data_IF_770454532878
#
_entry.id   IF_770454532878
#
_cell.length_a   1.000
_cell.length_b   1.000
_cell.length_c   1.000
_cell.angle_alpha   90.00
_cell.angle_beta   90.00
_cell.angle_gamma   90.00
#
_symmetry.space_group_name_H-M   'P 1'
#
loop_
_entity.id
_entity.type
_entity.pdbx_description
1 polymer ?
#
# COMPACT_ATOMS: atom_id res chain seq x y z
N UNK A 1 -16.52 33.30 -53.75
CA UNK A 1 -15.47 32.44 -53.80
C UNK A 1 -15.37 31.89 -52.09
N UNK A 2 -15.73 30.75 -51.39
CA UNK A 2 -16.14 30.25 -50.36
C UNK A 2 -15.04 29.93 -49.79
N UNK A 3 -14.69 30.58 -48.43
CA UNK A 3 -13.51 30.37 -47.46
C UNK A 3 -14.07 28.89 -47.56
N UNK A 4 -13.25 26.79 -47.69
CA UNK A 4 -13.71 26.15 -46.86
C UNK A 4 -12.43 25.71 -45.76
N UNK A 5 -13.85 26.71 -44.42
CA UNK A 5 -13.34 26.36 -42.77
C UNK A 5 -12.41 24.71 -43.13
N UNK A 6 -11.14 24.43 -42.86
CA UNK A 6 -10.77 23.07 -42.38
C UNK A 6 -11.69 22.71 -40.68
N UNK A 7 -12.76 22.08 -41.17
CA UNK A 7 -13.52 21.41 -39.77
C UNK A 7 -12.23 20.56 -39.29
N UNK A 8 -11.47 21.19 -38.56
CA UNK A 8 -10.76 20.53 -37.90
C UNK A 8 -11.69 19.25 -36.63
N UNK A 9 -11.38 18.31 -37.49
CA UNK A 9 -12.11 17.02 -36.93
C UNK A 9 -11.93 16.41 -36.05
N UNK A 10 -12.44 17.42 -35.01
CA UNK A 10 -12.12 16.66 -33.37
C UNK A 10 -12.89 15.23 -33.30
N UNK A 11 -12.22 14.64 -34.39
CA UNK A 11 -13.10 13.04 -34.78
C UNK A 11 -12.49 12.05 -34.16
N UNK A 12 -10.97 12.12 -34.31
CA UNK A 12 -10.08 11.34 -34.14
C UNK A 12 -8.88 11.56 -33.22
N UNK A 13 -9.10 10.15 -32.24
CA UNK A 13 -8.65 9.93 -30.94
C UNK A 13 -8.57 11.23 -29.52
N UNK A 14 -9.72 10.23 -28.55
CA UNK A 14 -10.24 10.62 -27.83
C UNK A 14 -9.89 9.20 -26.92
N UNK A 15 -8.90 8.97 -26.32
CA UNK A 15 -8.41 7.63 -25.33
C UNK A 15 -9.61 7.59 -24.33
N UNK A 16 -10.24 6.42 -24.35
CA UNK A 16 -11.63 6.28 -23.29
C UNK A 16 -11.19 5.74 -22.31
N UNK A 17 -11.93 5.99 -20.81
CA UNK A 17 -11.99 5.09 -19.78
C UNK A 17 -11.88 3.55 -20.05
N UNK A 18 -12.99 3.06 -21.25
CA UNK A 18 -13.05 1.94 -21.44
C UNK A 18 -11.82 1.34 -21.85
N UNK A 19 -10.84 1.66 -22.70
CA UNK A 19 -9.71 1.50 -23.39
C UNK A 19 -8.56 1.19 -22.54
N UNK A 20 -8.78 1.95 -21.40
CA UNK A 20 -7.94 2.03 -20.10
C UNK A 20 -8.45 0.82 -19.03
N UNK A 21 -9.39 0.84 -18.98
CA UNK A 21 -10.06 -0.53 -18.20
C UNK A 21 -9.55 -1.88 -18.94
N UNK A 22 -9.39 -2.10 -20.21
CA UNK A 22 -8.89 -2.85 -20.73
C UNK A 22 -7.60 -3.46 -20.93
N UNK A 23 -7.07 -2.13 -20.80
CA UNK A 23 -5.36 -1.88 -20.49
C UNK A 23 -4.76 -2.69 -19.37
N UNK A 24 -5.74 -2.28 -18.15
CA UNK A 24 -5.26 -2.35 -16.74
C UNK A 24 -5.81 -4.17 -16.49
N UNK A 25 -6.82 -4.46 -17.51
CA UNK A 25 -7.63 -5.59 -16.80
C UNK A 25 -6.62 -6.94 -17.96
N UNK A 26 -6.22 -6.50 -19.37
CA UNK A 26 -4.79 -7.52 -19.77
C UNK A 26 -3.47 -7.59 -18.88
N UNK A 27 -3.36 -6.09 -17.78
CA UNK A 27 -2.30 -6.40 -17.47
C UNK A 27 -2.41 -7.11 -16.10
N UNK A 28 -3.59 -7.15 -15.76
CA UNK A 28 -3.85 -8.59 -14.36
C UNK A 28 -3.52 -9.27 -14.79
N UNK A 29 -4.72 -10.47 -16.06
CA UNK A 29 -4.47 -11.47 -16.16
C UNK A 29 -3.22 -11.94 -17.00
N UNK A 30 -2.38 -11.16 -17.41
CA UNK A 30 -1.04 -11.52 -18.10
C UNK A 30 -1.41 -12.42 -19.36
N UNK A 31 -2.50 -12.79 -19.73
CA UNK A 31 -3.07 -13.00 -20.86
C UNK A 31 -4.68 -12.59 -21.70
N UNK A 32 -4.17 -12.25 -22.57
CA UNK A 32 -5.53 -11.34 -23.61
C UNK A 32 -6.62 -12.26 -23.57
N UNK A 33 -6.75 -13.71 -23.75
CA UNK A 33 -7.66 -14.44 -24.08
C UNK A 33 -8.81 -14.22 -22.55
N UNK A 34 -7.79 -14.44 -21.36
CA UNK A 34 -8.52 -14.41 -20.19
C UNK A 34 -9.22 -13.63 -19.74
N UNK A 35 -8.43 -12.06 -20.08
CA UNK A 35 -8.94 -10.27 -20.03
C UNK A 35 -10.54 -10.21 -20.65
N UNK A 36 -10.15 -10.98 -21.83
CA UNK A 36 -11.46 -11.39 -23.02
C UNK A 36 -12.59 -11.55 -22.42
N UNK A 37 -12.68 -12.75 -21.89
CA UNK A 37 -14.00 -13.75 -20.90
C UNK A 37 -14.08 -12.63 -19.77
N UNK A 38 -13.21 -11.99 -19.07
CA UNK A 38 -13.32 -11.61 -17.97
C UNK A 38 -14.28 -9.88 -18.52
N UNK A 39 -13.72 -9.36 -19.47
CA UNK A 39 -14.16 -8.36 -19.75
C UNK A 39 -15.57 -8.64 -20.85
N UNK A 40 -15.98 -9.54 -21.03
CA UNK A 40 -17.25 -10.11 -21.82
C UNK A 40 -17.06 -9.31 -23.63
N UNK A 41 -16.06 -9.50 -23.90
CA UNK A 41 -16.27 -9.27 -25.24
C UNK A 41 -14.82 -10.23 -25.66
N UNK A 42 -14.95 -10.02 -27.85
CA UNK A 42 -14.30 -11.06 -28.70
C UNK A 42 -12.71 -10.59 -27.95
N UNK A 43 -11.51 -11.88 -28.04
CA UNK A 43 -10.50 -11.26 -28.12
C UNK A 43 -9.88 -10.20 -29.58
N UNK A 44 -10.31 -10.66 -29.95
CA UNK A 44 -9.52 -9.55 -31.83
C UNK A 44 -10.19 -8.48 -31.28
N UNK A 45 -11.30 -7.77 -30.43
CA UNK A 45 -12.54 -6.79 -30.13
C UNK A 45 -11.00 -6.09 -29.53
N UNK A 46 -10.81 -6.96 -27.92
CA UNK A 46 -9.90 -6.58 -27.50
C UNK A 46 -8.12 -6.13 -27.45
N UNK A 47 -7.75 -6.79 -28.64
CA UNK A 47 -6.39 -6.56 -29.11
C UNK A 47 -6.27 -5.58 -29.91
N UNK A 48 -7.37 -5.22 -30.90
CA UNK A 48 -7.52 -4.20 -31.78
C UNK A 48 -7.46 -2.87 -30.45
N UNK A 49 -8.50 -2.89 -29.83
CA UNK A 49 -8.59 -1.62 -28.67
C UNK A 49 -7.05 -1.35 -28.09
N UNK A 50 -6.75 -2.53 -27.67
CA UNK A 50 -5.28 -2.40 -27.12
C UNK A 50 -4.19 -1.56 -28.15
N UNK A 51 -4.11 -2.08 -29.12
CA UNK A 51 -3.04 -1.75 -30.24
C UNK A 51 -3.69 -0.36 -30.79
N UNK A 52 -4.85 0.59 -30.51
CA UNK A 52 -5.58 1.71 -30.67
C UNK A 52 -4.32 2.88 -29.86
N UNK A 53 -4.82 2.02 -28.53
CA UNK A 53 -4.59 3.19 -27.61
C UNK A 53 -2.41 3.20 -27.48
N UNK A 54 -2.41 1.79 -27.92
CA UNK A 54 -0.88 2.32 -28.38
C UNK A 54 -0.35 2.64 -29.08
N UNK A 55 -1.15 2.67 -29.81
CA UNK A 55 -0.39 4.09 -31.32
C UNK A 55 -1.18 5.27 -30.75
N UNK A 56 -2.28 5.83 -30.36
CA UNK A 56 -2.18 6.65 -29.98
C UNK A 56 -1.41 7.40 -29.18
N UNK A 57 -1.33 6.95 -27.69
CA UNK A 57 -0.36 7.10 -27.04
C UNK A 57 1.11 6.67 -27.48
N UNK A 58 1.94 6.59 -28.39
CA UNK A 58 2.87 6.18 -29.23
C UNK A 58 3.94 5.48 -28.04
N UNK A 59 3.54 4.21 -27.32
CA UNK A 59 3.78 3.49 -26.77
C UNK A 59 3.95 1.81 -26.77
N UNK A 60 4.52 1.01 -26.71
CA UNK A 60 4.50 -0.56 -26.19
C UNK A 60 3.97 -0.51 -25.15
N UNK A 61 2.87 -0.86 -24.93
CA UNK A 61 2.34 -0.96 -23.24
C UNK A 61 2.91 -2.65 -23.11
N UNK A 62 2.89 -3.54 -24.03
CA UNK A 62 2.68 -5.11 -23.83
C UNK A 62 3.71 -5.73 -24.49
N UNK A 63 4.17 -6.50 -24.29
CA UNK A 63 4.58 -7.71 -25.37
C UNK A 63 4.41 -8.93 -25.51
N UNK A 64 3.66 -9.64 -26.60
CA UNK A 64 3.44 -10.82 -26.71
C UNK A 64 4.57 -12.08 -26.72
N UNK A 65 4.39 -13.17 -25.92
CA UNK A 65 5.01 -14.74 -25.99
C UNK A 65 4.26 -15.55 -25.64
N UNK A 66 4.95 -16.69 -26.37
CA UNK A 66 3.82 -18.16 -25.71
C UNK A 66 3.83 -18.56 -24.58
N UNK A 67 4.46 -17.62 -23.85
CA UNK A 67 4.20 -17.77 -22.13
C UNK A 67 3.03 -17.03 -21.83
N UNK A 68 2.73 -16.36 -22.29
CA UNK A 68 1.08 -14.82 -22.28
C UNK A 68 2.02 -13.70 -22.70
N UNK A 69 1.11 -12.42 -22.05
CA UNK A 69 1.38 -10.93 -22.26
C UNK A 69 2.32 -10.45 -20.28
N UNK A 70 3.66 -9.66 -21.46
CA UNK A 70 4.48 -9.05 -20.15
C UNK A 70 4.11 -7.40 -20.37
N UNK A 71 4.25 -6.62 -19.66
CA UNK A 71 3.92 -5.38 -19.26
C UNK A 71 5.70 -4.79 -19.93
N UNK A 72 5.60 -4.05 -20.55
CA UNK A 72 7.24 -2.94 -20.67
C UNK A 72 6.87 -1.85 -19.91
N UNK A 73 8.69 -0.91 -20.19
CA UNK A 73 8.64 -0.23 -18.86
C UNK A 73 7.95 1.14 -19.66
N UNK A 74 7.48 1.50 -20.63
CA UNK A 74 6.88 2.30 -20.87
C UNK A 74 4.81 2.31 -20.51
N UNK A 75 4.62 0.86 -20.73
CA UNK A 75 3.22 0.08 -20.09
C UNK A 75 3.06 -0.02 -19.10
N UNK A 76 4.24 -0.39 -18.07
CA UNK A 76 3.99 0.28 -16.26
C UNK A 76 3.57 1.94 -15.80
N UNK A 77 4.08 2.76 -16.66
CA UNK A 77 4.42 3.73 -16.76
C UNK A 77 2.78 4.06 -17.73
N UNK A 78 2.35 3.94 -18.51
CA UNK A 78 0.91 4.03 -18.93
C UNK A 78 0.16 3.48 -17.63
N UNK A 79 0.34 1.90 -17.23
CA UNK A 79 -0.77 1.43 -16.77
C UNK A 79 -1.16 2.28 -14.90
N UNK A 80 0.22 2.81 -14.37
CA UNK A 80 -0.05 3.80 -13.59
C UNK A 80 -1.07 4.94 -13.68
N UNK A 81 -0.34 5.24 -14.83
CA UNK A 81 -2.12 7.08 -15.02
C UNK A 81 -3.56 6.01 -15.59
N UNK A 82 -3.20 5.14 -16.37
CA UNK A 82 -4.56 4.57 -16.50
C UNK A 82 -5.33 4.37 -15.10
N UNK A 83 -4.84 3.64 -14.15
CA UNK A 83 -5.49 3.49 -13.02
C UNK A 83 -6.06 4.50 -11.82
N UNK A 84 -4.93 5.69 -11.86
CA UNK A 84 -4.92 6.75 -11.35
C UNK A 84 -6.57 7.32 -12.23
N UNK A 85 -6.84 7.88 -13.24
CA UNK A 85 -7.95 7.89 -14.20
C UNK A 85 -9.23 7.22 -13.90
N UNK A 86 -8.72 6.00 -14.13
CA UNK A 86 -10.07 5.20 -13.59
C UNK A 86 -10.60 5.32 -12.26
N UNK A 87 -9.56 5.40 -11.07
CA UNK A 87 -9.50 5.66 -9.73
C UNK A 87 -10.80 7.00 -9.40
N UNK A 88 -10.33 7.89 -10.43
CA UNK A 88 -10.89 9.24 -10.14
C UNK A 88 -12.27 9.36 -10.70
N UNK A 89 -12.05 8.66 -11.88
CA UNK A 89 -13.67 8.70 -12.45
C UNK A 89 -14.24 7.79 -11.91
N UNK A 90 -13.95 6.89 -11.05
CA UNK A 90 -14.97 5.80 -9.64
C UNK A 90 -15.37 6.86 -8.74
N UNK A 91 -14.20 7.81 -8.01
CA UNK A 91 -14.76 8.49 -7.13
C UNK A 91 -16.10 9.37 -7.12
N UNK A 92 -15.58 9.96 -8.74
CA UNK A 92 -16.35 10.96 -9.15
C UNK A 92 -18.15 10.29 -9.73
N UNK A 93 -18.00 9.23 -9.89
CA UNK A 93 -19.14 8.73 -9.77
C UNK A 93 -19.99 8.58 -8.50
N UNK A 94 -19.05 7.32 -7.46
CA UNK A 94 -19.53 7.52 -6.44
C UNK A 94 -20.18 8.86 -5.44
N UNK A 95 -19.74 9.81 -5.82
CA UNK A 95 -19.91 11.30 -5.31
C UNK A 95 -20.91 11.77 -5.50
N UNK A 96 -21.23 11.47 -7.50
CA UNK A 96 -22.49 12.16 -8.16
C UNK A 96 -23.76 11.44 -8.40
N UNK A 97 -23.11 9.68 -8.44
CA UNK A 97 -24.25 9.24 -9.23
C UNK A 97 -24.76 8.38 -8.32
N UNK A 98 -25.67 7.88 -7.85
CA UNK A 98 -26.66 7.46 -6.78
C UNK A 98 -26.86 6.01 -7.00
N UNK A 99 -25.70 5.55 -7.52
CA UNK A 99 -25.97 4.29 -8.41
C UNK A 99 -25.88 2.70 -7.30
N UNK A 100 -26.59 2.66 -6.42
CA UNK A 100 -26.47 1.71 -5.37
C UNK A 100 -25.80 0.17 -5.70
N UNK A 101 -26.22 0.02 -7.45
CA UNK A 101 -25.76 -1.41 -7.88
C UNK A 101 -24.19 -1.50 -8.37
N UNK A 102 -23.10 -0.36 -7.78
CA UNK A 102 -21.88 -0.55 -7.67
C UNK A 102 -21.36 -1.39 -6.87
N UNK A 103 -20.09 -2.43 -7.21
CA UNK A 103 -19.00 -2.54 -6.01
C UNK A 103 -18.50 -1.21 -5.80
N UNK A 104 -18.29 -0.61 -4.30
CA UNK A 104 -17.38 0.07 -3.59
C UNK A 104 -16.07 -0.53 -3.91
N UNK A 105 -14.92 0.21 -3.86
CA UNK A 105 -13.60 -0.43 -4.19
C UNK A 105 -12.50 0.30 -3.01
N UNK A 106 -12.16 0.12 -2.25
CA UNK A 106 -11.08 0.64 -1.18
C UNK A 106 -9.33 -0.47 -1.21
N UNK A 107 -9.07 0.48 -1.07
CA UNK A 107 -7.18 -0.51 -1.43
C UNK A 107 -6.58 0.58 -0.38
N UNK A 108 -5.49 -0.19 0.30
CA UNK A 108 -4.35 0.69 1.53
C UNK A 108 -3.64 -0.26 1.51
N UNK A 109 -2.23 0.01 1.22
CA UNK A 109 -1.10 -1.03 1.73
C UNK A 109 -0.44 -0.26 3.27
N UNK A 110 -0.09 -1.17 3.92
CA UNK A 110 0.48 -0.77 5.40
C UNK A 110 1.94 -1.33 5.32
N UNK A 111 2.62 -0.92 6.24
CA UNK A 111 3.46 -2.14 7.64
C UNK A 111 2.68 -2.56 8.03
N UNK A 112 3.23 -3.80 9.00
CA UNK A 112 2.44 -4.13 9.87
C UNK A 112 1.90 -4.00 11.27
N UNK A 113 1.05 -2.92 10.64
CA UNK A 113 0.62 -2.41 11.90
C UNK A 113 -1.24 -2.56 12.49
N UNK A 114 -1.03 -2.68 13.78
CA UNK A 114 -2.28 -3.72 14.44
C UNK A 114 -3.54 -2.19 14.07
N UNK A 115 -2.97 -1.34 14.40
CA UNK A 115 -4.21 -0.16 14.32
C UNK A 115 -4.46 0.30 13.00
N UNK A 116 -3.80 -0.11 11.77
CA UNK A 116 -4.24 0.13 10.49
C UNK A 116 -5.07 -1.17 9.91
N UNK A 117 -4.67 -2.23 10.85
CA UNK A 117 -6.03 -3.29 10.65
C UNK A 117 -7.16 -2.69 11.13
N UNK A 118 -7.00 -2.35 12.61
CA UNK A 118 -8.81 -1.65 13.06
C UNK A 118 -9.08 -0.95 12.39
N UNK A 119 -8.18 0.09 12.03
CA UNK A 119 -9.11 0.95 11.25
C UNK A 119 -9.56 0.63 9.70
N UNK A 120 -8.70 -0.08 9.16
CA UNK A 120 -10.09 -1.31 7.94
C UNK A 120 -10.64 -1.95 8.46
N UNK A 121 -11.29 -2.33 9.74
CA UNK A 121 -12.57 -3.47 10.10
C UNK A 121 -13.13 -1.90 10.84
N UNK A 122 -13.10 -0.49 11.32
CA UNK A 122 -14.15 0.50 11.15
C UNK A 122 -14.53 0.80 10.04
N UNK A 123 -13.65 0.95 8.85
CA UNK A 123 -14.49 1.02 7.80
C UNK A 123 -15.30 -0.30 7.29
N UNK A 124 -15.02 -1.33 7.06
CA UNK A 124 -16.06 -2.15 6.56
C UNK A 124 -17.21 -2.18 7.37
N UNK A 125 -17.13 -1.84 8.91
CA UNK A 125 -18.49 -2.17 9.37
C UNK A 125 -19.31 -0.86 9.43
N UNK A 126 -18.84 0.57 8.86
CA UNK A 126 -19.21 1.78 9.33
C UNK A 126 -20.05 1.77 7.41
N UNK A 127 -19.65 0.87 6.37
CA UNK A 127 -20.26 1.13 5.41
C UNK A 127 -20.61 -0.49 5.18
N UNK A 128 -20.63 -1.03 5.61
CA UNK A 128 -21.81 -2.46 5.45
C UNK A 128 -22.87 -2.65 4.77
N UNK A 129 -22.38 -2.81 3.64
CA UNK A 129 -22.86 -2.97 2.05
C UNK A 129 -22.78 -4.43 1.34
N UNK A 130 -23.87 -4.79 0.91
CA UNK A 130 -24.10 -6.19 0.83
C UNK A 130 -23.27 -6.77 -0.27
N UNK A 131 -22.03 -5.47 -0.96
CA UNK A 131 -21.53 -6.20 -2.24
C UNK A 131 -19.94 -4.96 -1.93
N UNK A 132 -18.61 -5.52 -1.17
CA UNK A 132 -17.78 -4.15 -1.46
C UNK A 132 -16.45 -5.53 -2.26
N UNK A 133 -15.49 -4.25 -2.98
CA UNK A 133 -14.42 -4.76 -3.11
C UNK A 133 -13.26 -4.09 -2.49
N UNK A 134 -12.67 -4.36 -0.76
CA UNK A 134 -11.92 -3.79 -0.37
C UNK A 134 -10.54 -4.75 -0.10
N UNK A 135 -9.67 -3.71 -0.06
CA UNK A 135 -7.72 -4.52 -0.15
C UNK A 135 -7.03 -3.91 0.75
N UNK A 136 -6.85 -4.57 1.93
CA UNK A 136 -5.28 -4.63 2.84
C UNK A 136 -4.34 -5.48 2.74
N UNK A 137 -3.22 -4.64 2.21
CA UNK A 137 -1.90 -5.25 1.94
C UNK A 137 -1.08 -4.69 3.12
N UNK A 138 -0.67 -5.63 3.96
CA UNK A 138 0.34 -5.74 4.86
C UNK A 138 2.09 -5.99 3.92
N UNK A 139 2.83 -5.09 4.18
CA UNK A 139 3.97 -5.58 2.70
C UNK A 139 4.92 -4.44 3.07
N UNK A 140 5.94 -4.99 2.54
CA UNK A 140 7.40 -3.90 2.61
C UNK A 140 6.91 -2.91 2.36
N UNK A 141 7.55 -1.74 3.08
CA UNK A 141 7.87 -0.44 2.58
C UNK A 141 7.94 -0.13 1.31
N UNK A 142 9.25 -1.18 0.09
CA UNK A 142 8.86 -0.47 -0.74
C UNK A 142 8.18 -0.89 -1.93
N UNK A 143 6.90 -1.74 -1.25
CA UNK A 143 5.81 -2.53 -2.32
C UNK A 143 4.52 -1.31 -1.85
N UNK A 144 4.72 -0.81 -0.79
CA UNK A 144 3.42 0.14 -0.28
C UNK A 144 4.10 1.16 -1.11
N UNK A 145 5.14 2.02 -1.14
CA UNK A 145 5.43 2.72 -2.20
C UNK A 145 4.81 2.67 -3.66
N UNK A 146 5.63 1.55 -4.33
CA UNK A 146 5.15 1.26 -5.41
C UNK A 146 3.54 0.73 -5.08
N UNK A 147 3.07 0.70 -4.62
CA UNK A 147 1.49 0.40 -4.78
C UNK A 147 0.65 1.73 -4.88
N UNK A 148 1.43 2.55 -3.83
CA UNK A 148 0.50 3.93 -4.01
C UNK A 148 1.23 4.96 -5.91
N UNK A 149 2.24 4.85 -5.86
CA UNK A 149 2.86 5.27 -6.96
C UNK A 149 1.82 4.92 -8.40
N UNK A 150 1.45 3.17 -8.24
CA UNK A 150 0.69 3.53 -9.00
C UNK A 150 -0.83 2.91 -9.21
N UNK A 151 -0.92 3.47 -8.00
CA UNK A 151 -2.62 3.20 -8.39
C UNK A 151 -2.90 2.04 -7.79
N UNK A 152 -2.03 0.84 -7.33
CA UNK A 152 -3.16 -0.36 -6.66
C UNK A 152 -3.55 -0.07 -5.43
N UNK A 153 -2.96 0.78 -4.69
CA UNK A 153 -3.73 1.01 -3.22
C UNK A 153 -3.60 3.13 -2.93
N UNK A 154 -4.77 3.29 -2.63
CA UNK A 154 -5.34 4.48 -2.30
C UNK A 154 -4.66 5.05 -1.45
N UNK A 155 -3.79 4.47 -0.39
CA UNK A 155 -3.15 5.22 0.86
C UNK A 155 -2.14 4.31 0.68
N UNK A 156 -1.16 4.38 1.66
CA UNK A 156 0.37 3.45 2.01
C UNK A 156 0.40 3.88 3.43
N UNK A 157 -0.22 3.32 4.35
CA UNK A 157 0.84 3.46 5.82
C UNK A 157 2.04 3.57 5.73
N UNK A 158 3.45 4.09 6.76
CA UNK A 158 4.33 3.34 7.29
C UNK A 158 4.89 4.90 7.86
N UNK A 159 6.03 4.53 8.35
CA UNK A 159 6.91 5.36 9.54
C UNK A 159 8.47 6.13 8.47
N UNK A 160 8.59 7.48 9.22
CA UNK A 160 10.03 7.89 8.70
C UNK A 160 10.25 8.42 9.81
N UNK A 161 11.95 7.98 9.96
CA UNK A 161 12.68 8.18 11.08
C UNK A 161 13.79 9.01 10.62
N UNK A 162 14.78 9.52 10.99
CA UNK A 162 16.60 10.40 10.63
C UNK A 162 16.81 9.93 9.66
N UNK A 163 17.03 8.20 9.78
CA UNK A 163 17.90 7.50 9.21
C UNK A 163 17.32 7.14 7.79
N UNK A 164 15.73 7.33 7.59
CA UNK A 164 15.31 6.89 6.06
C UNK A 164 14.26 7.97 5.73
N UNK A 165 14.22 9.11 6.30
CA UNK A 165 13.48 10.19 5.94
C UNK A 165 13.87 11.07 4.43
N UNK A 166 15.34 11.05 4.09
CA UNK A 166 15.97 11.98 3.61
C UNK A 166 15.66 10.98 1.62
N UNK A 167 16.24 9.73 2.31
CA UNK A 167 15.89 8.46 0.95
C UNK A 167 14.63 8.15 0.95
N UNK A 168 13.61 8.14 2.01
CA UNK A 168 12.49 7.88 1.30
C UNK A 168 11.19 9.45 1.14
N UNK A 169 11.78 10.60 1.38
CA UNK A 169 11.32 11.90 0.76
C UNK A 169 11.59 11.86 -0.40
N UNK A 170 12.88 11.72 -0.84
CA UNK A 170 13.27 11.49 -2.29
C UNK A 170 12.47 10.96 -3.43
N UNK A 171 12.39 9.48 -2.77
CA UNK A 171 11.21 8.27 -3.56
C UNK A 171 10.27 8.90 -3.48
N UNK A 172 9.76 9.39 -2.57
CA UNK A 172 8.12 10.13 -2.88
C UNK A 172 8.01 10.88 -3.83
N UNK A 173 8.81 11.86 -3.84
CA UNK A 173 9.00 13.20 -4.53
C UNK A 173 9.14 12.62 -6.20
N UNK A 174 9.77 11.77 -6.53
CA UNK A 174 10.18 10.90 -7.74
C UNK A 174 9.06 10.42 -7.96
N UNK A 175 7.86 9.97 -7.28
CA UNK A 175 6.51 8.94 -8.07
C UNK A 175 5.42 9.84 -7.36
N UNK A 176 5.33 11.55 -7.38
CA UNK A 176 4.42 12.44 -7.16
C UNK A 176 3.49 11.80 -6.08
N UNK A 177 4.26 11.47 -4.98
CA UNK A 177 3.54 11.01 -3.85
C UNK A 177 4.12 12.23 -2.27
N UNK A 178 3.03 12.29 -2.36
CA UNK A 178 3.00 13.27 -0.77
C UNK A 178 2.93 12.33 1.10
N UNK A 179 4.08 12.70 1.62
CA UNK A 179 3.73 11.86 3.67
C UNK A 179 2.66 13.28 3.63
N UNK A 180 1.58 12.69 4.85
CA UNK A 180 1.09 13.55 5.79
C UNK A 180 0.80 12.72 7.15
N UNK A 181 1.96 13.54 7.76
CA UNK A 181 2.19 12.72 9.24
C UNK A 181 0.52 12.74 10.34
N UNK A 182 0.48 11.55 10.77
CA UNK A 182 -0.78 10.70 11.10
C UNK A 182 -0.37 11.25 13.08
N UNK A 183 0.70 11.14 14.11
CA UNK A 183 1.06 10.81 15.09
C UNK A 183 2.31 10.54 15.34
N UNK A 184 3.23 11.13 16.33
CA UNK A 184 4.63 10.40 16.20
C UNK A 184 4.17 9.20 17.40
N UNK A 185 5.38 8.35 17.52
CA UNK A 185 5.53 7.86 18.85
C UNK A 185 6.93 7.19 19.24
N UNK A 186 7.35 7.30 20.67
CA UNK A 186 8.59 6.69 21.20
C UNK A 186 8.35 4.70 20.59
N UNK A 187 10.03 4.41 20.65
CA UNK A 187 9.99 2.96 20.03
C UNK A 187 9.19 2.12 21.21
N UNK A 188 8.67 1.21 21.42
CA UNK A 188 8.60 0.18 21.99
C UNK A 188 8.92 -1.61 21.61
N UNK A 189 9.57 -2.07 22.34
CA UNK A 189 9.78 -3.49 22.64
C UNK A 189 8.53 -4.08 22.58
N UNK A 190 8.12 -5.43 21.95
CA UNK A 190 6.94 -6.40 21.75
C UNK A 190 7.77 -7.24 21.48
N UNK A 191 7.38 -7.79 23.12
CA UNK A 191 7.72 -8.94 23.83
C UNK A 191 6.66 -9.78 23.82
N UNK A 192 6.69 -11.37 24.47
CA UNK A 192 5.50 -12.23 24.92
C UNK A 192 5.54 -11.70 26.68
N UNK A 193 4.52 -11.57 26.70
CA UNK A 193 3.86 -11.41 28.26
C UNK A 193 4.73 -12.28 29.45
N UNK A 194 5.23 -13.73 28.97
CA UNK A 194 6.10 -14.59 29.53
C UNK A 194 7.75 -14.58 29.61
N UNK A 195 7.85 -13.20 28.30
CA UNK A 195 9.40 -12.85 28.60
C UNK A 195 9.82 -12.68 29.85
N UNK A 196 11.29 -13.14 30.14
CA UNK A 196 11.71 -12.65 31.24
C UNK A 196 11.75 -11.12 31.86
N UNK A 197 11.98 -10.66 30.54
CA UNK A 197 11.88 -8.51 30.32
C UNK A 197 10.32 -8.57 30.41
N UNK A 198 9.50 -9.16 31.04
CA UNK A 198 7.84 -8.49 30.45
C UNK A 198 7.61 -7.67 31.79
N UNK A 199 8.33 -8.16 33.38
CA UNK A 199 8.16 -7.03 34.25
C UNK A 199 8.51 -5.71 34.23
N UNK A 200 9.38 -5.73 33.61
CA UNK A 200 10.52 -4.19 33.42
C UNK A 200 9.31 -3.22 32.25
N UNK A 201 9.37 -1.99 32.94
CA UNK A 201 8.37 -0.61 32.74
C UNK A 201 9.52 0.09 31.33
N UNK A 202 10.41 -0.05 31.13
CA UNK A 202 11.29 0.44 30.39
C UNK A 202 12.51 -1.10 30.20
N UNK A 203 12.95 -1.26 28.86
CA UNK A 203 13.91 -2.51 28.57
C UNK A 203 14.79 -1.18 27.95
N UNK A 204 15.91 -1.86 28.08
CA UNK A 204 17.13 -1.40 27.11
C UNK A 204 17.81 -2.37 26.62
N UNK A 205 18.82 -1.37 24.93
CA UNK A 205 19.18 -2.06 24.47
C UNK A 205 19.79 -3.43 25.03
N UNK A 206 20.84 -3.01 25.57
CA UNK A 206 21.89 -4.38 26.33
C UNK A 206 21.18 -5.12 27.12
N UNK A 207 19.67 -5.57 27.77
CA UNK A 207 18.96 -6.03 28.36
C UNK A 207 18.44 -7.00 27.10
N UNK A 208 17.97 -6.63 25.76
CA UNK A 208 17.91 -7.10 24.47
C UNK A 208 18.41 -7.76 23.90
N UNK A 209 19.90 -7.88 23.90
CA UNK A 209 21.07 -8.70 23.25
C UNK A 209 21.77 -9.83 23.27
N UNK A 210 21.01 -10.43 24.48
CA UNK A 210 20.44 -12.32 24.74
C UNK A 210 19.47 -12.41 23.92
N UNK A 211 18.29 -11.76 23.18
CA UNK A 211 17.09 -12.81 22.80
C UNK A 211 17.39 -12.07 21.63
N UNK A 212 16.66 -13.26 21.09
CA UNK A 212 16.48 -12.69 18.89
C UNK A 212 15.71 -11.96 18.77
N UNK A 213 16.65 -11.32 17.64
CA UNK A 213 15.62 -9.63 17.04
C UNK A 213 14.91 -10.05 15.97
N UNK A 214 13.72 -9.74 16.11
CA UNK A 214 12.58 -10.57 14.49
C UNK A 214 12.34 -9.18 13.92
N UNK A 215 12.46 -9.24 13.31
CA UNK A 215 12.38 -8.20 11.50
C UNK A 215 12.01 -8.38 10.39
N UNK A 216 10.92 -7.54 9.95
CA UNK A 216 10.16 -8.16 8.48
C UNK A 216 11.43 -8.03 7.65
N UNK A 217 11.54 -8.95 6.58
CA UNK A 217 12.43 -9.12 5.15
C UNK A 217 12.05 -7.87 4.37
N UNK A 218 12.65 -7.52 4.04
CA UNK A 218 12.42 -5.89 2.59
C UNK A 218 12.75 -6.60 0.97
N UNK A 219 12.68 -7.46 0.65
CA UNK A 219 12.94 -8.45 0.02
C UNK A 219 13.72 -8.12 -1.14
N UNK A 220 14.02 -7.23 -2.52
CA UNK A 220 14.34 -6.74 -3.41
C UNK A 220 15.04 -5.85 -2.79
N UNK A 221 14.40 -4.36 -2.36
CA UNK A 221 15.34 -3.31 -1.56
C UNK A 221 15.56 -3.50 -0.08
N UNK A 222 16.57 -4.94 0.07
CA UNK A 222 16.98 -4.98 0.95
C UNK A 222 17.63 -4.64 1.71
N UNK A 223 17.36 -2.90 1.89
CA UNK A 223 18.23 -2.02 2.57
C UNK A 223 17.68 -1.62 4.15
N UNK A 224 18.36 -0.89 4.85
CA UNK A 224 18.18 -0.36 6.23
C UNK A 224 16.93 0.74 5.62
N UNK A 225 17.34 1.45 5.00
CA UNK A 225 16.10 2.76 4.88
C UNK A 225 14.85 2.02 4.63
N UNK A 226 14.84 0.83 4.30
CA UNK A 226 13.54 0.73 4.03
C UNK A 226 12.68 -0.41 4.92
N UNK A 227 13.62 -0.64 6.09
CA UNK A 227 13.38 -1.41 7.49
C UNK A 227 12.01 -0.81 8.08
N UNK A 228 11.42 -2.11 8.31
CA UNK A 228 9.63 -1.46 9.29
C UNK A 228 10.40 -1.43 10.73
N UNK A 229 11.69 -2.09 10.89
CA UNK A 229 12.06 -2.06 12.58
C UNK A 229 12.91 -0.65 12.40
N UNK A 230 13.02 -0.35 13.97
CA UNK A 230 13.85 1.17 13.92
C UNK A 230 14.89 0.69 14.31
N UNK A 231 15.65 -0.65 14.88
CA UNK A 231 16.62 -0.74 15.48
C UNK A 231 17.56 -1.71 14.18
N UNK A 232 17.32 -1.75 12.86
CA UNK A 232 17.73 -2.00 11.96
C UNK A 232 18.87 -1.89 11.06
N UNK A 233 19.36 -0.68 11.79
CA UNK A 233 21.02 0.09 11.43
C UNK A 233 21.64 -0.84 12.69
N UNK A 234 21.20 -1.55 13.53
CA UNK A 234 21.91 -2.02 14.67
C UNK A 234 22.30 -3.41 14.51
N UNK A 235 23.79 -3.93 14.23
CA UNK A 235 24.26 -5.15 14.55
C UNK A 235 23.60 -6.06 15.74
N UNK A 236 22.44 -6.79 15.80
CA UNK A 236 22.38 -7.48 16.82
C UNK A 236 22.54 -9.39 16.46
N UNK A 237 23.36 -9.77 17.54
CA UNK A 237 24.10 -10.35 17.15
C UNK A 237 22.77 -11.66 16.84
N UNK A 238 21.62 -11.83 17.13
CA UNK A 238 20.73 -13.02 16.75
C UNK A 238 19.64 -11.99 16.08
N UNK A 239 19.31 -12.79 14.71
CA UNK A 239 18.75 -11.90 13.90
C UNK A 239 17.76 -12.66 13.37
N UNK A 240 16.47 -12.88 12.98
CA UNK A 240 15.61 -13.79 12.40
C UNK A 240 14.52 -12.60 11.99
N UNK A 241 14.59 -13.24 10.23
CA UNK A 241 13.78 -12.48 8.95
C UNK A 241 12.75 -13.33 8.96
N UNK A 242 11.64 -12.28 8.94
CA UNK A 242 10.17 -13.34 8.63
C UNK A 242 9.24 -12.15 7.64
N UNK A 243 8.41 -13.17 7.17
CA UNK A 243 7.36 -12.26 6.29
C UNK A 243 6.05 -11.83 6.69
N UNK A 244 5.75 -12.17 7.41
CA UNK A 244 4.54 -11.98 8.68
C UNK A 244 4.23 -12.26 9.93
N UNK A 245 3.32 -11.16 10.31
CA UNK A 245 3.00 -10.88 11.70
C UNK A 245 2.84 -12.43 12.31
N UNK A 246 2.00 -13.11 11.94
CA UNK A 246 1.94 -14.02 13.09
C UNK A 246 2.71 -14.74 12.88
N UNK A 247 3.76 -14.97 11.57
CA UNK A 247 4.89 -15.75 12.52
C UNK A 247 5.89 -14.91 13.26
N UNK A 248 5.60 -13.57 13.05
CA UNK A 248 6.46 -12.60 13.84
C UNK A 248 6.17 -12.78 15.59
N UNK A 249 4.83 -13.42 15.81
CA UNK A 249 4.50 -13.35 16.94
C UNK A 249 4.30 -14.51 17.50
N UNK A 250 4.61 -15.88 16.95
CA UNK A 250 4.76 -17.41 16.93
C UNK A 250 5.98 -17.13 17.81
N UNK A 251 6.88 -16.58 16.68
CA UNK A 251 8.47 -16.76 17.24
C UNK A 251 9.01 -15.70 18.12
N UNK A 252 8.27 -14.75 18.39
CA UNK A 252 8.53 -13.93 19.55
C UNK A 252 7.82 -14.46 20.83
N UNK A 253 6.67 -15.46 20.77
CA UNK A 253 6.18 -15.94 22.11
C UNK A 253 7.22 -17.43 22.33
N UNK A 254 7.73 -18.36 21.34
CA UNK A 254 8.47 -19.31 21.08
C UNK A 254 9.75 -18.99 21.16
N UNK A 255 10.58 -18.17 21.23
CA UNK A 255 11.98 -18.22 21.43
C UNK A 255 12.31 -16.95 22.45
N UNK A 256 11.33 -16.48 22.82
CA UNK A 256 11.51 -15.65 23.40
C UNK A 256 12.18 -14.55 22.75
N UNK A 257 11.61 -13.76 21.94
CA UNK A 257 12.42 -12.88 20.59
C UNK A 257 11.49 -11.60 20.58
N UNK A 258 11.80 -10.44 20.35
CA UNK A 258 11.54 -9.29 20.56
C UNK A 258 11.15 -8.39 19.37
N UNK A 259 10.84 -7.65 19.02
CA UNK A 259 11.12 -6.85 17.62
C UNK A 259 10.44 -5.48 18.55
N UNK A 260 10.64 -4.14 17.58
CA UNK A 260 10.56 -2.68 17.69
C UNK A 260 9.68 -1.95 16.73
N UNK A 261 8.72 -1.35 17.37
CA UNK A 261 7.68 -0.90 16.76
C UNK A 261 7.21 0.45 17.50
N UNK A 262 5.87 0.81 16.94
CA UNK A 262 5.31 2.24 17.51
C UNK A 262 4.44 2.05 18.78
N UNK A 263 4.55 0.78 19.72
CA UNK A 263 3.91 0.44 20.66
C UNK A 263 2.66 0.49 21.16
N UNK A 264 1.56 1.07 19.32
CA UNK A 264 0.54 0.74 19.67
C UNK A 264 -0.08 -0.89 19.48
N UNK A 265 -0.41 -1.48 19.82
CA UNK A 265 -1.10 -3.08 19.55
C UNK A 265 -1.92 -2.92 20.30
N UNK A 266 -2.92 -3.81 19.73
CA UNK A 266 -4.67 -3.85 20.14
C UNK A 266 -4.74 -5.11 20.82
N UNK A 267 -5.34 -5.34 21.94
CA UNK A 267 -5.89 -6.54 22.69
C UNK A 267 -6.60 -7.71 21.85
N UNK A 268 -8.00 -6.90 21.53
CA UNK A 268 -8.86 -7.39 20.83
C UNK A 268 -8.61 -8.25 19.81
N UNK A 269 -7.57 -7.68 18.35
CA UNK A 269 -7.20 -8.62 17.10
C UNK A 269 -5.88 -9.55 17.43
N UNK A 270 -5.13 -8.72 18.70
CA UNK A 270 -3.82 -9.32 18.71
C UNK A 270 -3.94 -10.36 19.85
N UNK A 271 -4.70 -10.38 20.73
CA UNK A 271 -4.77 -10.97 21.72
C UNK A 271 -3.53 -10.59 23.04
N UNK A 272 -3.99 -11.48 24.17
CA UNK A 272 -2.95 -10.83 25.73
C UNK A 272 -1.64 -11.25 25.54
N UNK A 273 -0.67 -12.32 24.79
CA UNK A 273 0.15 -12.81 24.80
C UNK A 273 1.40 -11.83 24.05
N UNK A 274 1.17 -10.79 23.55
CA UNK A 274 2.08 -9.59 22.93
C UNK A 274 1.89 -8.73 23.87
N UNK A 275 2.60 -8.01 24.67
CA UNK A 275 2.53 -6.74 25.20
C UNK A 275 4.09 -5.80 24.96
N UNK A 276 2.97 -4.81 25.19
CA UNK A 276 4.38 -3.30 24.22
C UNK A 276 4.77 -3.09 25.96
N UNK A 277 6.20 -2.50 25.46
CA UNK A 277 7.00 -2.70 26.48
C UNK A 277 8.08 -0.85 26.17
N UNK A 278 8.55 0.14 26.71
CA UNK A 278 9.19 1.53 26.43
C UNK A 278 10.56 1.02 26.24
N UNK A 279 10.94 1.00 24.84
CA UNK A 279 12.31 1.24 24.51
C UNK A 279 13.27 2.25 25.54
N UNK A 280 13.95 2.27 26.10
CA UNK A 280 15.18 3.55 26.68
C UNK A 280 15.85 4.19 25.13
N UNK A 281 15.41 4.91 24.74
CA UNK A 281 15.98 5.41 23.38
C UNK A 281 14.78 7.08 23.52
N UNK A 282 15.84 7.90 23.59
CA UNK A 282 15.34 9.36 22.98
C UNK A 282 15.13 9.37 21.53
N UNK A 283 14.03 8.73 21.17
CA UNK A 283 14.00 8.54 19.55
C UNK A 283 12.61 9.24 19.03
N UNK A 284 12.02 9.77 17.99
CA UNK A 284 10.31 9.39 17.72
C UNK A 284 10.47 8.89 15.93
N UNK A 285 9.40 8.37 16.30
CA UNK A 285 9.11 7.69 14.56
C UNK A 285 7.82 8.14 14.38
N UNK A 286 7.69 8.62 13.04
CA UNK A 286 7.06 9.52 12.56
C UNK A 286 5.69 8.86 12.05
N UNK A 287 5.02 7.97 12.04
CA UNK A 287 3.79 7.31 11.37
C UNK A 287 3.06 8.21 11.05
N UNK A 288 2.67 8.05 9.52
CA UNK A 288 1.79 9.00 8.52
C UNK A 288 1.48 8.34 7.41
N UNK A 289 0.73 9.14 6.52
CA UNK A 289 0.06 8.39 5.29
C UNK A 289 1.10 8.75 4.35
N UNK A 290 1.29 7.53 3.00
CA UNK A 290 1.45 8.29 1.80
C UNK A 290 0.53 8.22 0.62
N UNK A 291 0.24 8.99 -0.08
CA UNK A 291 -1.32 9.37 -1.25
C UNK A 291 -0.13 9.75 -2.67
N UNK A 292 -1.09 9.78 -3.53
CA UNK A 292 -0.21 10.77 -4.79
C UNK A 292 -1.43 12.28 -4.77
N UNK A 293 -0.46 13.16 -5.21
CA UNK A 293 -0.26 14.64 -4.70
C UNK A 293 -1.53 14.94 -5.77
N UNK A 294 -2.18 15.82 -4.91
CA UNK A 294 -3.16 16.14 -5.83
C UNK A 294 -4.63 15.25 -6.22
N UNK A 295 -4.61 14.49 -5.23
CA UNK A 295 -5.68 12.93 -5.66
C UNK A 295 -6.75 13.62 -4.32
N UNK A 296 -8.19 13.66 -5.17
CA UNK A 296 -9.37 13.38 -4.26
C UNK A 296 -9.01 12.02 -3.77
N UNK A 297 -9.45 11.75 -2.17
CA UNK A 297 -9.42 10.72 -1.55
C UNK A 297 -11.25 10.31 -1.62
N UNK A 298 -11.42 8.86 -1.78
CA UNK A 298 -12.68 8.37 -1.77
C UNK A 298 -13.22 8.61 0.16
N UNK A 299 -14.36 8.49 0.14
CA UNK A 299 -14.98 8.36 1.08
C UNK A 299 -14.11 7.43 2.20
N UNK A 300 -14.30 6.33 1.80
CA UNK A 300 -13.30 5.43 2.33
C UNK A 300 -12.16 5.34 3.30
N UNK A 301 -11.37 6.16 2.25
CA UNK A 301 -9.92 6.34 2.29
C UNK A 301 -9.97 7.88 3.43
N UNK A 302 -11.17 8.67 3.44
CA UNK A 302 -11.33 9.40 4.58
C UNK A 302 -10.97 8.87 5.66
N UNK A 303 -12.56 8.10 5.84
CA UNK A 303 -12.96 7.53 6.95
C UNK A 303 -11.72 6.69 7.48
N UNK A 304 -11.15 5.50 6.81
CA UNK A 304 -10.00 5.02 7.11
C UNK A 304 -8.92 6.09 8.19
N UNK A 305 -8.44 7.14 7.61
CA UNK A 305 -7.90 8.08 8.23
C UNK A 305 -7.99 8.81 9.64
N UNK A 306 -9.70 8.82 9.32
CA UNK A 306 -10.32 9.15 11.05
C UNK A 306 -10.37 7.93 11.66
N UNK A 307 -10.33 6.74 11.19
CA UNK A 307 -10.19 5.80 12.41
C UNK A 307 -8.83 5.79 12.69
N UNK A 308 -7.73 5.23 11.98
CA UNK A 308 -6.24 5.66 12.22
C UNK A 308 -6.06 6.64 13.60
N UNK A 309 -6.79 7.87 13.52
CA UNK A 309 -6.46 9.10 14.32
C UNK A 309 -6.85 8.56 15.49
N UNK A 310 -8.25 7.94 15.00
CA UNK A 310 -8.85 7.38 16.86
C UNK A 310 -8.19 6.42 17.34
N UNK A 311 -7.79 4.97 17.17
CA UNK A 311 -6.89 4.18 17.48
C UNK A 311 -5.17 4.62 17.61
N UNK A 312 -5.50 5.61 17.60
CA UNK A 312 -3.48 6.23 17.79
C UNK A 312 -3.69 7.57 18.84
N UNK A 313 -4.84 8.12 19.15
CA UNK A 313 -4.95 8.70 20.24
C UNK A 313 -4.93 8.83 21.73
N UNK A 314 -4.11 7.36 21.87
CA UNK A 314 -4.08 7.25 23.32
C UNK A 314 -2.32 7.15 23.58
N UNK A 315 -1.42 7.36 22.31
CA UNK A 315 -0.38 6.98 22.39
C UNK A 315 0.31 8.55 23.22
#
# INVERSE_FOLDING_TARGET
RGLVGSEMCIRDSAMTLQQLKYLVTVAECKNITEAAEKLFISQPSLSAAIHNLENEMGVTAFVRSNKGVSVTREGEELLSFARNLLEQADIMKDRFCNDKSRMPKFSVSCQHYSFAVNAFVDVVNKYDANIYSFILRETQTGEIIDDVANGRSELGILYLFEHNEDVLTKLFKKNDLVFEEIFKASPHVFISKNHPLANNDIITLEELKPYPYLVYEQGKRNSFYFSEEFLSVLDMPKNIQVRDRATLFNLAIGLNGFTVSSGVIDKELNGEDIISKKLDMDCTMRIGLIKKKNIILSRYAISYIDSIKKHTAIV
#
